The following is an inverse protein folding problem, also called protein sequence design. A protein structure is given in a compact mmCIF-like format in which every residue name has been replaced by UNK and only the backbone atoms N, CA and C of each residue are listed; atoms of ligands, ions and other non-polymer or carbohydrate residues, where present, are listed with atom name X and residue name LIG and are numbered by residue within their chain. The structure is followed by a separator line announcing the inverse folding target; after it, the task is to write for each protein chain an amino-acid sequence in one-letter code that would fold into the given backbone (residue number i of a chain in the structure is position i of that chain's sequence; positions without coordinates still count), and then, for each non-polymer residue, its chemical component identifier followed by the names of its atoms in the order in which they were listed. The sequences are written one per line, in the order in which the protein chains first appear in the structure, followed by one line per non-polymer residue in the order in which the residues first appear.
data_IF_375228310887
#
_entry.id   IF_375228310887
#
_cell.length_a   1.000
_cell.length_b   1.000
_cell.length_c   1.000
_cell.angle_alpha   90.00
_cell.angle_beta   90.00
_cell.angle_gamma   90.00
#
_symmetry.space_group_name_H-M   'P 1'
#
loop_
_entity.id
_entity.type
_entity.pdbx_description
1 polymer ?
#
# COMPACT_ATOMS: atom_id res chain seq x y z
N UNK A 1 51.91 -29.47 -34.29
CA UNK A 1 51.83 -27.98 -33.62
C UNK A 1 51.02 -27.38 -32.92
N UNK A 2 50.15 -27.79 -32.29
CA UNK A 2 49.17 -27.09 -31.81
C UNK A 2 49.24 -25.78 -31.11
N UNK A 3 49.39 -24.50 -32.07
CA UNK A 3 49.32 -23.02 -31.47
C UNK A 3 48.92 -22.89 -29.91
N UNK A 4 49.72 -23.09 -28.30
CA UNK A 4 49.14 -23.04 -27.27
C UNK A 4 48.65 -21.68 -26.99
N UNK A 5 48.79 -20.88 -28.04
CA UNK A 5 49.04 -19.34 -28.16
C UNK A 5 47.46 -18.58 -28.55
N UNK A 6 47.05 -19.75 -29.36
CA UNK A 6 45.70 -19.53 -30.01
C UNK A 6 44.63 -20.27 -29.10
N UNK A 7 45.05 -21.36 -28.63
CA UNK A 7 44.07 -22.01 -27.91
C UNK A 7 43.75 -21.02 -26.41
N UNK A 8 44.90 -20.51 -25.83
CA UNK A 8 45.01 -19.60 -24.51
C UNK A 8 44.22 -18.37 -24.93
N UNK A 9 43.94 -17.77 -25.83
CA UNK A 9 43.34 -16.56 -26.13
C UNK A 9 41.63 -17.31 -26.59
N UNK A 10 41.64 -18.14 -27.15
CA UNK A 10 40.55 -18.79 -27.18
C UNK A 10 39.24 -18.91 -25.91
N UNK A 11 40.27 -19.79 -24.93
CA UNK A 11 39.52 -19.70 -23.47
C UNK A 11 39.21 -18.38 -23.20
N UNK A 12 39.90 -17.45 -23.13
CA UNK A 12 40.09 -16.20 -22.60
C UNK A 12 39.38 -15.92 -22.98
N UNK A 13 38.67 -15.19 -24.41
CA UNK A 13 37.27 -14.60 -25.05
C UNK A 13 36.27 -15.60 -24.41
N UNK A 14 35.96 -16.84 -24.38
CA UNK A 14 35.13 -17.85 -24.21
C UNK A 14 35.04 -17.63 -22.61
N UNK A 15 36.04 -17.32 -21.63
CA UNK A 15 35.67 -17.42 -20.17
C UNK A 15 35.06 -15.85 -19.93
N UNK A 16 35.16 -14.76 -20.89
CA UNK A 16 34.90 -13.12 -20.93
C UNK A 16 33.35 -13.60 -21.44
N UNK A 17 32.94 -13.91 -22.34
CA UNK A 17 31.43 -14.26 -23.04
C UNK A 17 30.71 -14.92 -21.73
N UNK A 18 31.25 -15.70 -20.84
CA UNK A 18 30.45 -16.73 -20.08
C UNK A 18 30.17 -15.14 -18.56
N UNK A 19 31.23 -14.81 -18.45
CA UNK A 19 31.51 -13.68 -17.45
C UNK A 19 29.94 -12.91 -17.36
N UNK A 20 30.31 -12.11 -19.07
CA UNK A 20 29.07 -11.11 -19.50
C UNK A 20 28.09 -11.60 -19.38
N UNK A 21 27.52 -13.11 -19.99
CA UNK A 21 26.62 -13.54 -19.69
C UNK A 21 25.74 -13.64 -18.44
N UNK A 22 26.87 -14.18 -17.49
CA UNK A 22 26.46 -14.56 -16.10
C UNK A 22 26.03 -13.12 -15.53
N UNK A 23 26.63 -12.06 -15.54
CA UNK A 23 26.63 -10.82 -15.23
C UNK A 23 25.50 -10.20 -15.96
N UNK A 24 24.87 -10.21 -16.81
CA UNK A 24 23.70 -9.59 -17.79
C UNK A 24 22.56 -10.82 -17.20
N UNK A 25 22.70 -11.92 -16.68
CA UNK A 25 21.63 -12.83 -16.07
C UNK A 25 21.50 -12.11 -14.64
N UNK A 26 22.42 -11.87 -14.08
CA UNK A 26 22.27 -11.47 -12.56
C UNK A 26 21.64 -10.16 -12.43
N UNK A 27 21.78 -8.92 -13.69
CA UNK A 27 21.05 -7.69 -13.93
C UNK A 27 19.51 -8.24 -14.21
N UNK A 28 19.30 -8.68 -14.71
CA UNK A 28 18.31 -9.15 -15.06
C UNK A 28 16.87 -9.43 -13.95
N UNK A 29 17.59 -10.93 -12.90
CA UNK A 29 17.02 -11.49 -11.90
C UNK A 29 16.69 -10.53 -10.71
N UNK A 30 17.65 -9.42 -10.41
CA UNK A 30 17.79 -8.62 -9.53
C UNK A 30 16.78 -7.38 -9.60
N UNK A 31 16.34 -7.36 -11.21
CA UNK A 31 15.46 -6.23 -11.80
C UNK A 31 13.93 -6.95 -11.47
N UNK A 32 13.51 -8.46 -11.31
CA UNK A 32 12.41 -8.74 -11.51
C UNK A 32 12.19 -8.89 -9.66
N UNK A 33 10.88 -7.69 -9.60
CA UNK A 33 10.04 -7.22 -8.06
C UNK A 33 8.74 -8.15 -8.16
N UNK A 34 8.85 -8.88 -6.75
CA UNK A 34 7.31 -9.87 -6.71
C UNK A 34 6.32 -8.81 -5.90
N UNK A 35 5.31 -8.87 -5.55
CA UNK A 35 4.18 -8.28 -5.07
C UNK A 35 3.84 -9.50 -3.83
N UNK A 36 3.46 -9.01 -3.00
CA UNK A 36 2.70 -10.61 -2.35
C UNK A 36 1.22 -10.07 -2.46
N UNK A 37 0.32 -10.56 -2.30
CA UNK A 37 -1.13 -10.69 -2.33
C UNK A 37 -1.83 -9.56 -1.27
N UNK A 38 -0.90 -9.64 -0.65
CA UNK A 38 -1.78 -8.19 0.68
C UNK A 38 -1.07 -6.59 0.55
N UNK A 39 0.10 -7.21 -0.85
CA UNK A 39 0.86 -5.55 -1.15
C UNK A 39 0.05 -5.03 -2.29
N UNK A 40 0.26 -3.75 -2.79
CA UNK A 40 0.67 -3.27 -3.92
C UNK A 40 1.73 -2.63 -4.53
N UNK A 41 2.23 -3.08 -5.48
CA UNK A 41 3.73 -2.88 -5.94
C UNK A 41 3.27 -1.33 -6.74
N UNK A 42 3.51 -0.11 -6.70
CA UNK A 42 3.36 0.95 -7.38
C UNK A 42 4.64 1.16 -8.40
N UNK A 43 4.20 1.45 -9.31
CA UNK A 43 5.41 1.54 -10.09
C UNK A 43 5.23 2.88 -10.58
N UNK A 44 6.39 4.04 -10.63
CA UNK A 44 6.27 5.49 -11.27
C UNK A 44 7.54 5.84 -11.73
N UNK A 45 7.37 6.82 -12.70
CA UNK A 45 8.19 7.60 -13.27
C UNK A 45 7.11 6.98 -15.23
N UNK A 46 8.23 6.58 -16.09
CA UNK A 46 7.64 6.39 -17.46
C UNK A 46 7.68 5.20 -17.84
N UNK A 47 5.86 4.87 -17.49
CA UNK A 47 5.44 3.99 -17.67
C UNK A 47 4.60 3.72 -19.42
N UNK A 48 4.65 2.45 -19.54
CA UNK A 48 4.08 2.08 -20.76
C UNK A 48 2.41 2.45 -20.50
N UNK A 49 1.86 3.61 -21.41
CA UNK A 49 0.06 3.44 -21.59
C UNK A 49 -0.27 4.89 -20.91
N UNK A 50 1.36 5.76 -20.63
CA UNK A 50 0.73 7.40 -20.83
C UNK A 50 0.50 7.60 -19.36
N UNK A 51 0.16 6.59 -18.16
CA UNK A 51 0.06 7.25 -16.76
C UNK A 51 1.43 7.31 -16.29
N UNK A 52 1.18 8.70 -15.27
CA UNK A 52 2.34 8.74 -14.04
C UNK A 52 2.66 7.65 -13.24
N UNK A 53 1.89 6.81 -12.88
CA UNK A 53 2.06 5.75 -12.68
C UNK A 53 1.20 4.10 -12.89
N UNK A 54 1.90 3.15 -12.22
CA UNK A 54 0.77 1.55 -12.62
C UNK A 54 0.92 1.17 -11.31
N UNK A 55 -0.38 0.80 -11.10
CA UNK A 55 -0.48 -0.34 -9.54
C UNK A 55 -0.76 -1.69 -9.93
N UNK A 56 0.13 -2.51 -9.58
CA UNK A 56 0.33 -4.24 -9.51
C UNK A 56 0.04 -4.65 -8.60
N UNK A 57 -1.22 -5.35 -8.20
CA UNK A 57 -2.35 -6.09 -7.51
C UNK A 57 -1.80 -8.22 -7.48
N UNK A 58 -0.83 -8.22 -6.82
CA UNK A 58 0.12 -9.54 -6.66
C UNK A 58 0.81 -9.89 -7.83
N UNK A 59 1.53 -10.69 -8.36
CA UNK A 59 2.40 -11.01 -9.12
C UNK A 59 3.61 -10.10 -9.66
N UNK A 60 4.40 -10.36 -10.31
CA UNK A 60 5.96 -9.48 -10.19
C UNK A 60 5.57 -8.33 -11.36
N UNK A 61 6.64 -8.23 -11.93
CA UNK A 61 7.28 -6.65 -12.53
C UNK A 61 8.68 -6.07 -12.59
N UNK A 62 8.96 -6.17 -14.22
CA UNK A 62 10.21 -5.55 -14.23
C UNK A 62 10.43 -4.66 -13.94
N UNK A 63 11.02 -3.70 -13.23
CA UNK A 63 11.38 -2.06 -12.83
C UNK A 63 12.54 -1.91 -13.57
N UNK A 64 13.04 -1.13 -14.04
CA UNK A 64 13.84 -0.39 -14.89
C UNK A 64 13.93 0.66 -14.24
N UNK A 65 15.37 0.61 -12.73
CA UNK A 65 16.24 1.77 -11.92
C UNK A 65 16.56 3.32 -12.39
N UNK A 66 16.99 3.09 -14.06
CA UNK A 66 17.14 4.55 -14.71
C UNK A 66 16.23 5.14 -14.86
N UNK A 67 14.46 4.96 -14.51
CA UNK A 67 13.36 5.46 -15.37
C UNK A 67 12.25 5.37 -14.85
N UNK A 68 12.46 4.36 -13.96
CA UNK A 68 11.13 3.97 -12.88
C UNK A 68 11.58 3.46 -11.70
N UNK A 69 10.65 4.28 -10.84
CA UNK A 69 10.59 4.00 -9.39
C UNK A 69 9.78 3.23 -8.88
N UNK A 70 9.84 2.21 -7.60
CA UNK A 70 8.68 1.42 -7.12
C UNK A 70 8.39 2.15 -5.55
N UNK A 71 6.87 1.49 -5.01
CA UNK A 71 7.04 1.50 -3.74
C UNK A 71 5.73 1.09 -3.18
N UNK A 72 5.87 0.28 -2.10
CA UNK A 72 5.10 -0.73 -1.69
C UNK A 72 4.18 -0.10 -0.92
N UNK A 73 2.93 -0.52 -1.00
CA UNK A 73 1.76 -0.03 -0.44
C UNK A 73 0.88 -1.10 0.15
N UNK A 74 1.19 -1.27 2.05
CA UNK A 74 0.01 -2.53 2.59
C UNK A 74 -1.23 -2.12 2.42
N UNK A 75 -1.60 -3.35 1.68
CA UNK A 75 -3.04 -3.58 2.19
C UNK A 75 -3.60 -4.17 3.45
N UNK A 76 -2.80 -4.32 4.43
CA UNK A 76 -3.23 -4.44 5.73
C UNK A 76 -4.33 -3.99 6.63
N UNK A 77 -5.60 -4.40 6.59
CA UNK A 77 -6.11 -3.69 7.43
C UNK A 77 -5.41 -3.16 8.85
N UNK A 78 -5.64 -1.57 9.44
CA UNK A 78 -5.49 -1.45 10.61
C UNK A 78 -6.69 -0.62 11.15
N UNK A 79 -6.50 -1.39 12.69
CA UNK A 79 -7.06 -1.21 13.91
C UNK A 79 -6.77 0.30 14.57
N UNK A 80 -7.55 1.41 14.47
CA UNK A 80 -7.96 2.71 14.67
C UNK A 80 -8.75 2.73 16.55
N UNK A 81 -7.84 2.83 17.51
CA UNK A 81 -8.67 3.14 18.54
C UNK A 81 -8.91 4.60 18.54
N UNK A 82 -10.27 4.77 18.57
CA UNK A 82 -10.81 6.36 18.76
C UNK A 82 -11.72 6.71 19.88
N UNK A 83 -10.96 7.76 21.07
CA UNK A 83 -12.14 8.03 22.00
C UNK A 83 -12.98 8.99 21.79
N UNK A 84 -13.61 9.27 21.64
CA UNK A 84 -14.42 10.61 21.44
C UNK A 84 -14.91 11.00 22.85
N UNK A 85 -14.41 11.98 23.61
CA UNK A 85 -14.37 12.20 24.92
C UNK A 85 -15.59 13.73 24.31
N UNK A 86 -16.84 14.29 25.89
CA UNK A 86 -17.70 15.11 25.37
C UNK A 86 -17.91 15.47 24.27
N UNK A 87 -18.25 14.69 23.70
CA UNK A 87 -19.13 14.56 22.31
C UNK A 87 -20.87 15.31 23.13
N UNK A 88 -21.68 16.28 21.94
CA UNK A 88 -22.90 16.66 22.42
C UNK A 88 -24.29 15.90 21.35
N UNK A 89 -24.65 15.05 22.04
CA UNK A 89 -25.82 14.43 21.31
C UNK A 89 -26.85 15.44 20.96
N UNK A 90 -28.01 15.00 20.12
CA UNK A 90 -29.03 16.06 19.83
C UNK A 90 -29.83 16.54 21.31
N UNK A 91 -29.38 15.64 22.00
CA UNK A 91 -30.38 16.41 23.48
C UNK A 91 -29.48 17.41 24.27
N UNK A 92 -28.49 17.89 23.95
CA UNK A 92 -27.48 18.46 24.08
C UNK A 92 -26.90 17.91 26.11
N UNK A 93 -26.71 16.51 25.61
CA UNK A 93 -25.84 15.62 26.74
C UNK A 93 -24.91 15.24 26.36
N UNK A 94 -23.87 15.43 26.93
CA UNK A 94 -22.89 15.35 27.08
C UNK A 94 -22.32 13.71 26.82
N UNK A 95 -21.77 12.49 25.93
CA UNK A 95 -21.91 11.43 25.91
C UNK A 95 -20.00 10.76 25.83
N UNK A 96 -19.54 10.36 26.21
CA UNK A 96 -18.27 9.33 25.71
C UNK A 96 -18.51 8.15 25.18
N UNK A 97 -17.83 8.50 24.17
CA UNK A 97 -18.07 7.04 23.30
C UNK A 97 -16.58 6.67 23.01
N UNK A 98 -16.13 5.51 23.45
CA UNK A 98 -14.76 4.47 23.17
C UNK A 98 -15.39 4.05 21.73
N UNK A 99 -14.63 3.76 21.08
CA UNK A 99 -14.87 3.19 19.46
C UNK A 99 -13.70 2.15 18.67
N UNK A 100 -13.52 1.68 18.17
CA UNK A 100 -12.70 0.67 17.25
C UNK A 100 -12.81 0.58 15.89
N UNK A 101 -12.28 1.59 15.12
CA UNK A 101 -12.39 0.85 13.73
C UNK A 101 -11.38 0.09 13.20
N UNK A 102 -11.77 -0.47 12.16
CA UNK A 102 -10.85 -1.51 10.99
C UNK A 102 -11.03 -1.04 9.91
N UNK A 103 -9.89 -0.04 9.65
CA UNK A 103 -9.96 0.38 7.85
C UNK A 103 -8.83 -0.57 7.38
N UNK A 104 -8.91 -0.27 6.19
CA UNK A 104 -8.37 -0.99 5.11
C UNK A 104 -8.11 -0.19 3.38
N UNK A 105 -7.63 -0.24 2.89
CA UNK A 105 -7.21 0.58 1.56
C UNK A 105 -7.84 -0.73 0.31
N UNK A 106 -9.15 -0.12 -0.21
CA UNK A 106 -10.12 -0.24 -1.11
C UNK A 106 -9.17 -0.81 -2.59
N UNK A 107 -9.38 -2.44 -2.65
CA UNK A 107 -8.62 -2.99 -3.96
C UNK A 107 -9.14 -2.21 -5.22
N UNK A 108 -10.49 -1.30 -5.60
CA UNK A 108 -11.12 -1.15 -6.66
C UNK A 108 -10.34 -0.67 -7.53
N UNK A 109 -9.99 -0.83 -8.71
CA UNK A 109 -8.97 0.03 -9.79
C UNK A 109 -8.75 1.59 -9.27
N UNK A 110 -9.91 1.81 -9.70
CA UNK A 110 -10.18 3.59 -9.67
C UNK A 110 -10.07 4.74 -8.20
N UNK A 111 -10.69 3.48 -7.14
CA UNK A 111 -10.19 4.16 -5.79
C UNK A 111 -8.56 4.01 -5.25
N UNK A 112 -7.89 3.17 -6.03
CA UNK A 112 -6.93 2.45 -5.58
C UNK A 112 -6.07 3.34 -6.20
N UNK A 113 -6.09 4.09 -7.68
CA UNK A 113 -5.18 4.76 -8.27
C UNK A 113 -5.24 6.16 -7.49
N UNK A 114 -6.39 6.77 -7.11
CA UNK A 114 -6.62 7.76 -6.29
C UNK A 114 -5.93 7.67 -5.14
N UNK A 115 -5.98 6.65 -4.47
CA UNK A 115 -5.70 6.31 -3.39
C UNK A 115 -3.63 6.28 -3.26
N UNK A 116 -3.34 6.04 -3.76
CA UNK A 116 -1.94 5.38 -4.62
C UNK A 116 -1.33 7.17 -4.31
N UNK A 117 -1.81 8.01 -5.60
CA UNK A 117 -1.37 9.01 -5.84
C UNK A 117 -1.25 10.38 -4.25
N UNK A 118 -1.95 10.16 -3.63
CA UNK A 118 -2.27 10.82 -2.35
C UNK A 118 -1.59 10.10 -1.10
N UNK A 119 -1.56 8.43 -1.05
CA UNK A 119 -0.78 8.12 0.35
C UNK A 119 0.83 7.21 -0.02
N UNK A 120 0.96 7.60 -1.38
CA UNK A 120 2.19 6.91 -1.59
C UNK A 120 3.68 7.57 -0.80
N UNK A 121 3.33 8.78 -0.63
CA UNK A 121 4.42 9.32 0.18
C UNK A 121 4.24 9.41 1.92
N UNK A 122 2.92 8.93 2.24
CA UNK A 122 3.17 8.88 3.71
C UNK A 122 3.24 7.75 3.97
N UNK A 123 3.22 7.60 5.72
CA UNK A 123 3.66 6.22 6.25
C UNK A 123 2.57 5.92 7.19
N UNK A 124 2.61 4.38 7.40
CA UNK A 124 1.54 4.05 7.58
C UNK A 124 0.95 4.51 9.22
N UNK A 125 1.74 5.30 9.57
CA UNK A 125 1.27 6.23 10.86
C UNK A 125 1.02 7.34 10.94
N UNK A 126 1.09 7.95 9.74
CA UNK A 126 0.46 9.67 8.86
C UNK A 126 -0.97 8.93 8.58
N UNK A 127 -0.94 7.42 7.74
CA UNK A 127 -1.96 7.22 7.27
C UNK A 127 -2.92 7.25 8.32
N UNK A 128 -2.42 6.18 9.35
CA UNK A 128 -3.79 6.38 10.60
C UNK A 128 -3.86 7.44 11.50
N UNK A 129 -2.65 8.46 11.48
CA UNK A 129 -3.42 9.67 11.71
C UNK A 129 -4.72 10.49 11.20
N UNK A 130 -4.31 10.71 9.74
CA UNK A 130 -5.25 10.90 8.94
C UNK A 130 -6.66 10.15 8.95
N UNK A 131 -6.59 9.33 9.19
CA UNK A 131 -8.04 8.41 9.17
C UNK A 131 -8.95 8.51 10.28
N UNK A 132 -7.83 8.79 11.31
CA UNK A 132 -8.31 8.95 12.76
C UNK A 132 -8.51 10.04 13.18
N UNK A 133 -8.25 11.30 12.30
CA UNK A 133 -8.74 12.74 12.23
C UNK A 133 -10.34 12.43 11.57
N UNK A 134 -10.28 11.85 10.38
CA UNK A 134 -11.45 11.89 9.62
C UNK A 134 -12.88 11.30 10.24
N UNK A 135 -12.62 10.31 10.80
CA UNK A 135 -13.68 9.31 11.15
C UNK A 135 -14.08 10.36 12.46
N UNK A 136 -13.49 10.92 13.23
CA UNK A 136 -13.24 11.50 14.24
C UNK A 136 -14.39 12.78 14.23
N UNK A 137 -14.25 13.47 13.25
CA UNK A 137 -14.53 14.47 12.59
C UNK A 137 -16.36 13.74 12.08
N UNK A 138 -15.95 12.43 11.63
CA UNK A 138 -17.93 12.55 11.04
C UNK A 138 -18.33 11.72 12.15
N UNK A 139 -17.54 11.08 12.92
CA UNK A 139 -18.26 10.32 14.56
C UNK A 139 -19.16 11.29 14.97
N UNK A 140 -18.55 12.95 15.05
CA UNK A 140 -18.97 14.03 16.08
C UNK A 140 -19.81 14.26 15.15
N UNK A 141 -20.12 14.25 14.16
CA UNK A 141 -21.18 14.75 12.86
C UNK A 141 -22.62 14.04 13.39
N UNK A 142 -21.78 12.47 13.22
CA UNK A 142 -23.38 11.91 13.43
C UNK A 142 -23.69 11.85 15.25
N UNK A 143 -22.86 11.79 15.83
CA UNK A 143 -23.47 11.84 17.43
C UNK A 143 -24.30 12.82 17.44
N UNK A 144 -23.95 14.38 17.28
CA UNK A 144 -24.99 15.38 16.95
C UNK A 144 -26.14 15.07 16.61
N UNK A 145 -26.38 14.51 15.72
CA UNK A 145 -27.56 13.99 14.75
C UNK A 145 -28.84 13.07 15.52
N UNK A 146 -28.26 12.33 16.33
CA UNK A 146 -28.52 11.23 17.16
C UNK A 146 -29.09 11.50 18.50
N UNK A 147 -30.00 10.80 18.84
CA UNK A 147 -31.01 11.01 20.39
C UNK A 147 -30.25 9.97 21.32
N UNK A 148 -30.32 10.35 22.93
CA UNK A 148 -29.53 9.30 23.65
C UNK A 148 -30.22 7.52 23.44
N UNK A 149 -31.26 7.79 23.29
CA UNK A 149 -32.07 6.43 23.04
C UNK A 149 -31.68 6.04 21.72
N UNK A 150 -31.64 6.31 20.79
CA UNK A 150 -30.73 5.88 18.96
C UNK A 150 -29.53 5.43 19.82
N UNK A 151 -28.66 5.95 20.09
CA UNK A 151 -27.18 5.73 20.62
C UNK A 151 -27.32 4.19 21.30
N UNK A 152 -27.95 3.71 22.15
CA UNK A 152 -28.24 3.03 22.92
C UNK A 152 -28.84 1.71 22.46
N UNK A 153 -29.79 1.84 21.78
CA UNK A 153 -30.58 1.27 20.77
C UNK A 153 -29.68 0.13 19.37
N UNK A 154 -28.87 1.49 19.39
CA UNK A 154 -28.09 0.69 18.03
C UNK A 154 -27.02 -0.05 18.44
N UNK A 155 -26.20 0.38 19.78
CA UNK A 155 -25.37 -0.84 20.45
C UNK A 155 -26.28 -1.67 20.82
N UNK A 156 -27.37 -1.74 21.21
CA UNK A 156 -28.04 -3.40 21.79
C UNK A 156 -28.25 -4.38 20.35
N UNK A 157 -28.24 -3.55 19.35
CA UNK A 157 -28.38 -4.24 17.79
C UNK A 157 -27.08 -4.88 17.53
N UNK A 158 -26.02 -4.29 17.75
CA UNK A 158 -25.02 -4.40 17.21
C UNK A 158 -23.96 -5.57 18.71
N UNK A 159 -24.11 -5.82 19.82
CA UNK A 159 -24.15 -6.96 20.76
C UNK A 159 -24.83 -8.33 20.13
N UNK A 160 -25.74 -8.32 19.63
CA UNK A 160 -26.92 -9.69 19.06
C UNK A 160 -26.68 -9.96 17.85
N UNK A 161 -25.41 -9.51 17.15
CA UNK A 161 -25.05 -9.77 15.92
C UNK A 161 -23.95 -10.63 16.29
N UNK A 162 -22.99 -10.26 17.11
CA UNK A 162 -22.01 -10.86 17.40
C UNK A 162 -21.82 -11.92 18.18
#
# INVERSE_FOLDING_TARGET
MIDLDGAFWISMVFFGVILSFAHGFILLVTRYKRCASDEILVVYGRVDGGGSSRCIHGGGTMVWPLIQDYKILSLTPMTIPIELNNALSKGEVRVNVPCKFTVAISTEPVVLNNATERLLHLDRSQIEEIASEIILGQLRLVISTLTIIQIQSEREVLDEII
#
